data_IF_944181371607
#
_entry.id   IF_944181371607
#
_cell.length_a   1.000
_cell.length_b   1.000
_cell.length_c   1.000
_cell.angle_alpha   90.00
_cell.angle_beta   90.00
_cell.angle_gamma   90.00
#
_symmetry.space_group_name_H-M   'P 1'
#
loop_
_entity.id
_entity.type
_entity.pdbx_description
1 polymer ?
#
# COMPACT_ATOMS: atom_id res chain seq x y z
N UNK A 1 -1.42 -27.00 3.41
CA UNK A 1 -0.32 -26.79 1.77
C UNK A 1 -1.02 -25.37 1.29
N UNK A 2 -2.21 -25.28 0.81
CA UNK A 2 -2.61 -24.47 -0.25
C UNK A 2 -2.30 -22.76 0.64
N UNK A 3 -3.11 -22.79 1.58
CA UNK A 3 -2.71 -21.62 2.08
C UNK A 3 -1.34 -21.14 2.61
N UNK A 4 -0.65 -21.89 2.82
CA UNK A 4 0.56 -21.69 2.96
C UNK A 4 1.51 -21.16 2.33
N UNK A 5 1.01 -22.05 0.82
CA UNK A 5 1.99 -21.44 -0.28
C UNK A 5 1.93 -20.00 -0.77
N UNK A 6 0.20 -20.00 -0.97
CA UNK A 6 -0.81 -18.60 -1.11
C UNK A 6 0.01 -17.16 0.13
N UNK A 7 0.45 -17.33 1.56
CA UNK A 7 1.07 -16.56 2.35
C UNK A 7 2.25 -16.32 1.99
N UNK A 8 3.19 -17.26 1.29
CA UNK A 8 3.92 -16.83 1.14
C UNK A 8 4.50 -16.28 -0.31
N UNK A 9 3.94 -16.34 -1.04
CA UNK A 9 3.91 -16.12 -2.77
C UNK A 9 3.17 -14.82 -2.58
N UNK A 10 2.31 -14.42 -1.56
CA UNK A 10 1.96 -13.05 -0.98
C UNK A 10 3.29 -12.28 -0.59
N UNK A 11 3.72 -12.93 0.37
CA UNK A 11 4.86 -12.15 0.73
C UNK A 11 6.00 -11.99 -0.29
N UNK A 12 6.55 -12.96 -1.04
CA UNK A 12 7.26 -12.32 -2.25
C UNK A 12 6.76 -11.42 -3.01
N UNK A 13 5.50 -11.12 -3.81
CA UNK A 13 5.05 -10.44 -4.19
C UNK A 13 4.98 -8.96 -3.69
N UNK A 14 4.72 -8.90 -2.06
CA UNK A 14 4.88 -7.67 -1.25
C UNK A 14 6.26 -6.99 -1.10
N UNK A 15 6.78 -8.01 -0.73
CA UNK A 15 8.73 -7.84 -0.16
C UNK A 15 9.37 -6.96 -1.66
N UNK A 16 8.89 -7.89 -2.82
CA UNK A 16 9.35 -7.85 -4.04
C UNK A 16 9.21 -6.47 -4.80
N UNK A 17 8.16 -6.97 -4.98
CA UNK A 17 7.07 -5.88 -5.95
C UNK A 17 7.11 -4.47 -5.34
N UNK A 18 7.01 -4.26 -4.15
CA UNK A 18 6.42 -2.82 -3.50
C UNK A 18 8.20 -2.11 -3.15
N UNK A 19 9.37 -3.33 -2.65
CA UNK A 19 10.35 -2.36 -2.90
C UNK A 19 10.97 -1.79 -4.46
N UNK A 20 10.45 -2.88 -5.17
CA UNK A 20 11.14 -2.18 -6.44
C UNK A 20 10.23 -1.16 -7.23
N UNK A 21 9.02 -0.98 -6.85
CA UNK A 21 8.05 0.28 -7.23
C UNK A 21 8.42 1.36 -6.21
N UNK A 22 9.33 0.92 -5.02
CA UNK A 22 9.85 2.33 -4.40
C UNK A 22 11.06 2.78 -5.21
N UNK A 23 11.94 1.92 -5.42
CA UNK A 23 12.93 2.73 -6.31
C UNK A 23 12.88 3.12 -7.85
N UNK A 24 12.13 2.84 -8.32
CA UNK A 24 11.35 2.86 -9.65
C UNK A 24 10.48 4.68 -9.37
N UNK A 25 9.61 4.40 -8.43
CA UNK A 25 9.01 5.90 -8.13
C UNK A 25 10.01 6.84 -7.90
N UNK A 26 11.36 6.61 -6.54
CA UNK A 26 12.27 7.62 -6.42
C UNK A 26 13.05 7.89 -7.84
N UNK A 27 13.52 6.94 -8.53
CA UNK A 27 14.42 7.01 -9.65
C UNK A 27 13.20 8.67 -11.10
N UNK A 28 11.95 8.11 -10.96
CA UNK A 28 11.33 8.93 -11.37
C UNK A 28 11.00 10.08 -10.86
N UNK A 29 10.84 10.86 -9.51
CA UNK A 29 10.97 11.54 -8.82
C UNK A 29 12.30 12.34 -8.99
N UNK A 30 13.19 12.06 -9.15
CA UNK A 30 14.70 12.31 -9.23
C UNK A 30 14.90 13.43 -10.69
N UNK A 31 13.95 12.60 -11.39
CA UNK A 31 13.73 13.24 -12.84
C UNK A 31 12.51 14.28 -12.82
N UNK A 32 11.37 14.15 -12.18
CA UNK A 32 10.40 15.07 -12.32
C UNK A 32 9.22 15.01 -10.55
N UNK A 33 9.72 16.05 -10.15
CA UNK A 33 9.27 16.15 -8.62
C UNK A 33 7.81 15.95 -8.35
N UNK A 34 6.92 16.80 -9.74
CA UNK A 34 5.39 16.75 -9.64
C UNK A 34 4.89 15.74 -10.65
N UNK A 35 4.75 14.46 -10.44
CA UNK A 35 4.22 13.32 -11.29
C UNK A 35 3.27 12.74 -11.02
N UNK A 36 2.96 12.42 -9.60
CA UNK A 36 2.46 11.45 -8.65
C UNK A 36 0.81 11.21 -9.02
N UNK A 37 0.17 12.26 -9.36
CA UNK A 37 -1.27 12.10 -10.00
C UNK A 37 -1.58 11.50 -11.17
N UNK A 38 -0.31 11.71 -12.26
CA UNK A 38 -0.36 11.03 -13.89
C UNK A 38 0.13 9.39 -13.50
N UNK A 39 1.58 9.17 -12.33
CA UNK A 39 1.84 7.56 -12.67
C UNK A 39 0.80 6.70 -11.67
N UNK A 40 -0.12 7.46 -10.67
CA UNK A 40 -1.11 6.69 -10.22
C UNK A 40 -2.48 6.60 -11.44
N UNK A 41 -2.84 7.44 -12.13
CA UNK A 41 -3.82 7.18 -13.00
C UNK A 41 -3.39 6.08 -13.89
N UNK A 42 -2.18 5.86 -14.17
CA UNK A 42 -1.72 5.08 -15.55
C UNK A 42 -1.88 3.58 -14.87
N UNK A 43 -0.78 3.51 -13.42
CA UNK A 43 -1.35 2.51 -13.02
C UNK A 43 -2.57 2.24 -12.42
N UNK A 44 -3.40 2.67 -12.12
CA UNK A 44 -5.35 2.31 -11.91
C UNK A 44 -5.72 1.43 -13.40
N UNK A 45 -5.50 2.38 -14.19
CA UNK A 45 -5.60 2.28 -15.86
C UNK A 45 -4.85 1.16 -15.97
N UNK A 46 -4.19 0.55 -16.13
CA UNK A 46 -2.99 -0.80 -16.48
C UNK A 46 -3.69 -1.76 -15.52
N UNK A 47 -4.21 -1.86 -14.02
CA UNK A 47 -4.57 -2.79 -13.09
C UNK A 47 -6.14 -2.91 -13.91
N UNK A 48 -6.95 -2.13 -13.98
CA UNK A 48 -7.98 -2.02 -14.59
C UNK A 48 -7.99 -2.78 -15.69
N UNK A 49 -7.34 -2.76 -16.64
CA UNK A 49 -7.29 -3.11 -18.38
C UNK A 49 -6.76 -4.68 -17.99
N UNK A 50 -5.89 -5.05 -16.99
CA UNK A 50 -5.62 -6.86 -16.65
C UNK A 50 -6.41 -7.19 -16.23
N UNK A 51 -7.45 -6.18 -14.99
CA UNK A 51 -8.05 -7.40 -14.68
C UNK A 51 -10.02 -7.68 -15.16
N UNK A 52 -9.75 -6.54 -16.42
CA UNK A 52 -10.71 -6.88 -17.17
C UNK A 52 -10.63 -8.10 -17.67
N UNK A 53 -9.16 -8.25 -18.43
CA UNK A 53 -8.61 -9.49 -19.45
C UNK A 53 -9.58 -10.60 -18.30
N UNK A 54 -8.79 -10.58 -17.46
CA UNK A 54 -9.43 -11.77 -16.45
C UNK A 54 -10.93 -12.28 -16.33
N UNK A 55 -11.84 -10.83 -16.40
CA UNK A 55 -13.31 -10.73 -16.01
C UNK A 55 -14.06 -10.63 -16.86
N UNK A 56 -13.37 -10.94 -18.38
CA UNK A 56 -14.19 -10.61 -19.54
C UNK A 56 -14.49 -12.36 -19.71
N UNK A 57 -15.76 -12.69 -20.24
CA UNK A 57 -16.39 -14.00 -20.51
C UNK A 57 -16.44 -13.80 -21.97
N UNK A 58 -16.00 -14.78 -22.87
CA UNK A 58 -16.19 -15.36 -24.58
C UNK A 58 -17.75 -15.76 -24.63
N UNK A 59 -18.61 -15.66 -25.22
CA UNK A 59 -19.72 -16.42 -25.63
C UNK A 59 -19.63 -16.64 -26.85
N UNK A 60 -20.10 -17.95 -27.34
CA UNK A 60 -20.23 -17.95 -29.11
C UNK A 60 -21.51 -17.42 -29.36
N UNK A 61 -21.89 -16.06 -29.81
CA UNK A 61 -22.71 -15.49 -30.48
C UNK A 61 -24.02 -16.56 -31.28
N UNK A 62 -23.06 -17.40 -32.11
CA UNK A 62 -24.10 -18.72 -32.99
C UNK A 62 -25.26 -19.60 -31.82
N UNK A 63 -24.75 -19.89 -30.58
CA UNK A 63 -24.76 -20.85 -29.92
C UNK A 63 -26.37 -19.65 -28.30
N UNK A 64 -25.90 -19.24 -28.28
CA UNK A 64 -26.27 -18.12 -27.13
C UNK A 64 -26.88 -16.87 -27.36
N UNK A 65 -27.25 -16.36 -28.41
CA UNK A 65 -27.81 -15.37 -29.33
C UNK A 65 -27.65 -13.95 -28.51
N UNK A 66 -26.58 -13.97 -27.79
CA UNK A 66 -26.14 -12.90 -26.67
C UNK A 66 -24.69 -12.18 -27.32
N UNK A 67 -24.44 -10.96 -26.34
CA UNK A 67 -23.30 -10.52 -27.30
C UNK A 67 -21.91 -11.55 -26.92
N UNK A 68 -21.02 -11.05 -27.96
CA UNK A 68 -20.55 -12.39 -27.99
C UNK A 68 -19.15 -11.72 -26.84
N UNK A 69 -19.16 -10.77 -26.06
CA UNK A 69 -18.44 -10.34 -24.87
C UNK A 69 -19.54 -9.85 -23.38
N UNK A 70 -19.00 -10.94 -22.51
CA UNK A 70 -20.02 -10.23 -21.15
C UNK A 70 -19.10 -10.29 -19.99
N UNK A 71 -19.23 -9.68 -18.94
CA UNK A 71 -18.45 -9.71 -17.86
C UNK A 71 -18.76 -11.10 -16.70
N UNK A 72 -17.56 -12.09 -16.24
CA UNK A 72 -17.68 -13.00 -15.44
C UNK A 72 -18.82 -12.78 -14.61
N UNK A 73 -20.07 -13.10 -14.19
CA UNK A 73 -20.80 -12.95 -12.94
C UNK A 73 -19.96 -12.74 -11.44
N UNK A 74 -20.34 -11.16 -10.74
CA UNK A 74 -19.81 -11.01 -9.77
C UNK A 74 -19.90 -11.66 -8.68
N UNK A 75 -19.39 -12.29 -7.25
CA UNK A 75 -19.09 -12.90 -6.40
C UNK A 75 -19.82 -11.80 -5.42
N UNK A 76 -19.48 -10.48 -5.32
CA UNK A 76 -20.09 -9.43 -4.28
C UNK A 76 -20.91 -8.54 -5.21
N UNK A 77 -21.57 -7.94 -4.56
CA UNK A 77 -22.32 -7.05 -5.19
C UNK A 77 -21.47 -5.47 -5.14
N UNK A 78 -21.89 -4.66 -6.82
CA UNK A 78 -21.05 -3.81 -6.94
C UNK A 78 -20.97 -2.82 -5.86
N UNK A 79 -22.47 -2.30 -5.19
CA UNK A 79 -22.43 -1.60 -4.30
C UNK A 79 -21.41 -1.43 -2.95
N UNK A 80 -21.19 -2.70 -2.51
CA UNK A 80 -19.96 -3.30 -1.92
C UNK A 80 -18.53 -2.99 -1.72
N UNK A 81 -17.96 -2.54 -3.62
CA UNK A 81 -16.74 -2.31 -3.96
C UNK A 81 -16.74 -0.29 -4.20
N UNK A 82 -17.61 -0.37 -4.46
CA UNK A 82 -18.16 0.79 -4.54
C UNK A 82 -17.83 1.69 -2.95
N UNK A 83 -18.55 1.30 -1.79
CA UNK A 83 -17.89 1.59 -0.76
C UNK A 83 -16.58 1.76 -0.14
N UNK A 84 -15.41 0.73 -0.61
CA UNK A 84 -14.59 0.25 -0.35
C UNK A 84 -14.01 1.35 -0.98
N UNK A 85 -14.41 1.79 -2.48
CA UNK A 85 -13.36 2.97 -2.61
C UNK A 85 -13.87 4.28 -2.61
N UNK A 86 -14.75 3.97 -1.93
CA UNK A 86 -15.09 5.51 -1.47
C UNK A 86 -14.64 5.90 0.02
N UNK A 87 -14.09 4.80 1.15
CA UNK A 87 -13.32 5.01 2.27
C UNK A 87 -11.90 5.34 1.92
N UNK A 88 -11.51 4.39 0.66
CA UNK A 88 -10.06 4.29 0.53
C UNK A 88 -9.92 6.34 -0.02
N UNK A 89 -10.81 6.29 -0.91
CA UNK A 89 -10.90 8.05 -1.08
C UNK A 89 -10.92 9.06 -0.36
N UNK A 90 -11.80 8.73 0.73
CA UNK A 90 -12.58 9.50 2.12
C UNK A 90 -11.04 9.52 2.73
N UNK A 91 -10.43 8.24 2.68
CA UNK A 91 -8.88 8.11 3.70
C UNK A 91 -7.88 9.02 3.00
N UNK A 92 -7.77 8.88 1.82
CA UNK A 92 -6.61 10.09 1.00
C UNK A 92 -6.51 11.55 0.58
N UNK A 93 -8.10 11.65 0.80
CA UNK A 93 -8.46 13.25 0.87
C UNK A 93 -8.00 14.17 2.38
N UNK A 94 -8.46 13.17 3.32
CA UNK A 94 -8.50 13.57 4.55
C UNK A 94 -6.89 13.94 4.57
N UNK A 95 -6.11 12.83 4.53
CA UNK A 95 -4.27 12.16 4.61
C UNK A 95 -3.62 13.61 4.00
N UNK A 96 -4.03 14.14 3.03
CA UNK A 96 -3.52 15.25 1.88
C UNK A 96 -4.26 16.57 2.87
N UNK A 97 -5.31 16.42 3.17
CA UNK A 97 -5.68 17.90 3.61
C UNK A 97 -4.95 18.82 4.81
N UNK A 98 -4.72 17.59 5.87
CA UNK A 98 -3.86 17.31 7.10
C UNK A 98 -2.51 18.83 6.76
N UNK A 99 -1.94 18.61 5.36
CA UNK A 99 -0.50 19.54 5.47
C UNK A 99 -1.53 20.75 5.04
N UNK A 100 -2.54 21.03 4.88
CA UNK A 100 -3.18 22.46 4.67
C UNK A 100 -2.96 23.13 6.26
N UNK A 101 -3.09 22.31 7.28
CA UNK A 101 -3.65 22.45 8.61
C UNK A 101 -2.38 23.28 9.42
N UNK A 102 -1.26 23.00 8.79
CA UNK A 102 0.62 23.52 9.85
C UNK A 102 0.33 22.12 10.14
N UNK A 103 0.32 21.24 10.02
CA UNK A 103 0.91 19.77 10.72
C UNK A 103 2.19 19.72 10.31
N UNK A 104 3.44 19.79 11.25
CA UNK A 104 4.65 19.38 10.78
C UNK A 104 4.86 18.19 10.40
N UNK A 105 5.98 17.77 9.55
CA UNK A 105 5.74 16.51 9.19
C UNK A 105 6.01 15.19 9.95
N UNK A 106 6.68 15.52 11.06
CA UNK A 106 7.19 14.38 11.77
C UNK A 106 6.12 14.33 12.38
N UNK A 107 4.80 14.80 13.23
CA UNK A 107 3.63 14.60 13.76
C UNK A 107 2.52 13.76 12.96
N UNK A 108 2.90 13.99 11.30
CA UNK A 108 2.03 13.40 10.28
C UNK A 108 2.41 12.31 10.02
N UNK A 109 3.92 11.85 10.53
CA UNK A 109 4.27 10.22 10.92
C UNK A 109 4.07 9.48 11.28
N UNK A 110 4.11 10.37 12.88
CA UNK A 110 3.18 9.81 14.11
C UNK A 110 2.49 9.09 14.23
N UNK A 111 1.50 9.59 13.75
CA UNK A 111 -0.17 8.97 13.51
C UNK A 111 0.36 8.17 12.01
N UNK A 112 0.61 8.41 10.88
CA UNK A 112 0.70 7.10 10.02
C UNK A 112 1.30 5.60 10.72
N UNK A 113 2.32 6.00 11.33
CA UNK A 113 3.07 4.72 11.85
C UNK A 113 2.01 4.34 13.19
N UNK A 114 1.38 5.28 13.64
CA UNK A 114 0.22 4.26 15.06
C UNK A 114 -1.36 3.70 14.23
N UNK A 115 -1.38 4.34 13.10
CA UNK A 115 -2.19 3.57 12.36
C UNK A 115 -2.38 1.68 13.01
N UNK A 116 -1.51 1.51 12.90
CA UNK A 116 -1.81 -0.46 13.25
C UNK A 116 -2.58 -0.08 14.94
N UNK A 117 -2.40 0.52 15.86
CA UNK A 117 -2.98 0.45 16.76
C UNK A 117 -4.31 0.92 16.93
N UNK A 118 -4.42 1.87 16.04
CA UNK A 118 -5.87 2.18 15.21
C UNK A 118 -6.62 0.73 14.99
N UNK A 119 -6.07 0.14 14.31
CA UNK A 119 -6.52 -0.65 13.21
C UNK A 119 -6.78 -1.95 14.58
N UNK A 120 -6.20 -1.69 15.63
CA UNK A 120 -6.26 -2.86 17.03
C UNK A 120 -7.62 -2.47 17.47
N UNK A 121 -7.52 -1.74 17.75
CA UNK A 121 -8.65 -0.87 18.95
C UNK A 121 -9.78 -1.34 17.73
N UNK A 122 -9.82 -0.69 16.33
CA UNK A 122 -10.89 -1.06 15.52
C UNK A 122 -11.54 -2.61 15.32
N UNK A 123 -10.91 -3.28 14.97
CA UNK A 123 -10.89 -4.64 14.95
C UNK A 123 -11.35 -5.69 16.13
N UNK A 124 -11.61 -4.84 17.43
CA UNK A 124 -11.76 -5.51 18.55
C UNK A 124 -13.26 -4.93 19.35
N UNK A 125 -13.79 -3.84 18.60
CA UNK A 125 -14.77 -2.87 18.75
C UNK A 125 -15.77 -3.68 17.61
N UNK A 126 -15.08 -3.47 16.58
CA UNK A 126 -16.21 -3.83 15.33
C UNK A 126 -16.07 -5.14 14.86
N UNK A 127 -15.08 -6.00 15.07
CA UNK A 127 -14.78 -7.63 14.72
C UNK A 127 -14.64 -8.54 15.50
N UNK A 128 -15.52 -7.56 17.23
CA UNK A 128 -14.80 -8.42 18.25
C UNK A 128 -13.66 -9.13 18.56
N UNK A 129 -12.77 -9.22 18.26
CA UNK A 129 -11.45 -9.92 18.17
C UNK A 129 -11.02 -9.63 19.70
N UNK A 130 -10.52 -11.10 20.65
CA UNK A 130 -9.56 -10.91 21.22
C UNK A 130 -8.08 -10.87 21.30
N UNK A 131 -7.29 -9.82 21.63
CA UNK A 131 -5.98 -9.90 21.61
C UNK A 131 -5.18 -10.05 22.58
N UNK A 132 -4.02 -10.62 22.97
CA UNK A 132 -3.61 -10.96 23.73
C UNK A 132 -2.71 -9.67 25.07
N UNK A 133 -2.62 -9.76 25.81
CA UNK A 133 -1.76 -8.84 26.12
C UNK A 133 0.18 -8.92 25.39
N UNK A 134 0.34 -10.05 24.92
CA UNK A 134 1.86 -9.97 24.52
C UNK A 134 1.42 -9.10 22.91
N UNK A 135 0.60 -9.17 22.19
CA UNK A 135 -0.04 -8.97 20.89
C UNK A 135 -0.04 -7.17 21.04
N UNK A 136 -0.18 -7.05 21.89
CA UNK A 136 -0.78 -5.65 22.13
C UNK A 136 0.60 -5.03 22.72
N UNK A 137 1.79 -5.04 23.08
CA UNK A 137 3.20 -5.08 23.60
C UNK A 137 3.53 -4.85 22.70
N UNK A 138 3.75 -5.93 21.99
CA UNK A 138 4.48 -6.51 20.39
C UNK A 138 4.15 -4.97 19.29
N UNK A 139 3.05 -4.65 19.52
CA UNK A 139 2.48 -3.81 18.49
C UNK A 139 3.03 -2.06 19.20
N UNK A 140 3.32 -2.47 20.19
CA UNK A 140 3.55 -1.08 20.97
C UNK A 140 4.72 -0.71 20.37
N UNK A 141 5.76 -1.73 20.45
CA UNK A 141 7.37 -1.64 20.54
C UNK A 141 7.38 -1.43 18.87
N UNK A 142 6.55 -2.15 17.97
CA UNK A 142 6.65 -1.98 16.99
C UNK A 142 6.47 -0.63 16.56
N UNK A 143 5.55 -0.01 16.92
CA UNK A 143 4.84 1.78 16.86
C UNK A 143 6.19 2.52 17.09
N UNK A 144 6.80 2.42 18.15
CA UNK A 144 7.85 3.29 18.72
C UNK A 144 9.33 3.25 17.77
N UNK A 145 9.53 1.84 17.91
CA UNK A 145 10.65 1.71 16.79
C UNK A 145 10.14 2.61 15.21
N UNK A 146 8.86 2.70 14.35
CA UNK A 146 8.66 3.32 13.59
C UNK A 146 8.51 4.92 13.24
N UNK A 147 8.28 4.86 14.77
CA UNK A 147 8.50 6.48 15.22
C UNK A 147 10.10 7.08 15.36
N UNK A 148 10.54 6.26 16.03
CA UNK A 148 12.00 6.91 16.19
C UNK A 148 12.84 6.95 14.70
N UNK A 149 12.72 5.33 13.98
CA UNK A 149 13.36 5.68 12.64
C UNK A 149 13.22 6.47 11.53
N UNK A 150 11.87 6.72 11.40
CA UNK A 150 11.02 7.59 10.84
C UNK A 150 11.32 9.27 10.88
N UNK A 151 11.24 9.74 12.33
CA UNK A 151 11.59 10.62 12.62
C UNK A 151 12.82 11.46 12.76
N UNK A 152 13.76 10.21 12.89
CA UNK A 152 15.49 10.16 12.88
C UNK A 152 15.61 10.36 11.53
N UNK A 153 15.35 9.86 10.52
CA UNK A 153 15.28 10.29 8.79
C UNK A 153 14.73 11.53 8.68
N UNK A 154 13.56 11.81 8.96
CA UNK A 154 13.25 13.00 8.55
C UNK A 154 14.15 14.38 9.17
N UNK A 155 14.39 14.29 10.20
CA UNK A 155 15.68 15.56 10.73
C UNK A 155 16.99 15.82 10.30
N UNK A 156 17.39 14.24 9.59
CA UNK A 156 18.71 14.02 8.27
C UNK A 156 18.39 15.00 6.81
N UNK A 157 16.90 15.26 6.49
CA UNK A 157 16.21 16.01 5.64
C UNK A 157 16.28 17.21 5.44
N UNK A 158 15.78 18.03 6.61
CA UNK A 158 15.88 19.49 6.45
C UNK A 158 15.19 20.02 7.79
N UNK A 159 15.91 21.24 8.16
CA UNK A 159 15.30 21.78 9.43
C UNK A 159 13.85 22.06 9.42
N UNK A 160 12.75 21.57 9.48
CA UNK A 160 11.33 22.43 9.98
C UNK A 160 11.10 23.58 10.57
N UNK A 161 10.92 24.56 9.30
CA UNK A 161 10.60 25.95 9.91
C UNK A 161 9.22 26.45 10.98
N UNK A 162 9.63 26.62 12.19
CA UNK A 162 8.40 26.65 12.89
C UNK A 162 8.00 28.05 12.65
N UNK A 163 7.19 28.34 12.38
CA UNK A 163 6.06 29.74 12.07
C UNK A 163 5.46 29.34 13.18
N UNK A 164 5.31 30.75 13.78
CA UNK A 164 4.32 30.85 14.52
C UNK A 164 2.60 30.34 14.08
N UNK A 165 2.25 29.52 14.94
CA UNK A 165 0.82 28.38 14.50
C UNK A 165 -0.33 28.95 15.40
N UNK A 166 -1.23 29.12 14.36
CA UNK A 166 -2.67 29.59 15.15
C UNK A 166 -3.21 28.18 15.37
N UNK A 167 -3.36 28.16 17.13
CA UNK A 167 -3.65 27.30 17.96
C UNK A 167 -5.07 25.96 16.95
N UNK A 168 -5.66 26.97 16.97
CA UNK A 168 -6.90 26.55 16.44
C UNK A 168 -6.92 25.63 14.61
N UNK A 169 -6.35 26.16 13.99
CA UNK A 169 -5.58 25.36 12.54
C UNK A 169 -5.02 24.02 13.15
N UNK A 170 -4.08 23.88 14.44
CA UNK A 170 -3.08 23.00 14.69
C UNK A 170 -4.22 21.80 14.70
N UNK A 171 -4.98 22.01 16.19
CA UNK A 171 -5.87 21.35 16.65
C UNK A 171 -7.04 20.71 15.59
N UNK A 172 -7.53 21.06 14.58
CA UNK A 172 -8.23 21.06 13.36
C UNK A 172 -7.57 19.72 12.47
N UNK A 173 -5.85 20.20 12.19
CA UNK A 173 -5.28 19.83 11.74
C UNK A 173 -5.10 18.04 12.34
N UNK A 174 -4.65 18.07 13.74
CA UNK A 174 -5.06 16.46 14.65
C UNK A 174 -5.75 16.09 14.75
N UNK A 175 -7.55 16.57 14.43
CA UNK A 175 -8.78 16.17 14.36
C UNK A 175 -8.54 14.97 12.99
N UNK A 176 -8.58 15.89 12.14
CA UNK A 176 -8.41 15.37 10.40
C UNK A 176 -7.41 14.55 10.65
N UNK A 177 -6.04 14.35 11.53
CA UNK A 177 -5.50 13.29 11.27
C UNK A 177 -5.61 12.02 12.00
N UNK A 178 -7.11 12.10 13.17
CA UNK A 178 -7.41 10.87 13.62
C UNK A 178 -8.79 10.49 12.50
N UNK A 179 -9.40 11.56 12.31
CA UNK A 179 -10.40 10.95 11.60
C UNK A 179 -9.71 9.72 10.66
N UNK A 180 -8.91 9.99 9.51
CA UNK A 180 -7.70 10.16 8.63
C UNK A 180 -7.65 8.53 8.96
N UNK A 181 -7.04 8.28 10.39
CA UNK A 181 -6.57 6.98 10.85
C UNK A 181 -8.00 6.07 11.09
N UNK A 182 -8.82 6.43 11.53
CA UNK A 182 -9.99 6.16 11.82
C UNK A 182 -10.57 5.25 10.38
N UNK A 183 -10.50 6.53 9.48
CA UNK A 183 -11.24 6.31 7.98
C UNK A 183 -10.71 4.75 7.00
N UNK A 184 -9.05 4.97 7.29
CA UNK A 184 -8.40 4.54 6.88
C UNK A 184 -8.35 2.56 7.27
N UNK A 185 -8.01 2.48 9.21
CA UNK A 185 -8.24 1.82 9.60
C UNK A 185 -10.11 1.06 9.48
N UNK A 186 -11.01 1.53 9.19
CA UNK A 186 -12.18 0.82 8.95
C UNK A 186 -12.45 0.80 7.14
N UNK A 187 -11.44 1.20 6.46
CA UNK A 187 -11.31 0.17 5.22
C UNK A 187 -11.04 -1.02 4.87
N UNK A 188 -10.03 -0.77 5.78
CA UNK A 188 -9.36 -2.61 6.54
C UNK A 188 -9.85 -3.36 6.83
N UNK A 189 -10.83 -3.25 7.84
CA UNK A 189 -11.80 -3.77 8.39
C UNK A 189 -12.66 -4.89 7.64
N UNK A 190 -13.36 -3.65 6.69
CA UNK A 190 -14.09 -3.71 5.79
C UNK A 190 -13.53 -4.47 4.96
N UNK A 191 -12.51 -4.48 3.91
CA UNK A 191 -11.56 -5.61 3.20
C UNK A 191 -11.67 -6.72 4.01
N UNK A 192 -11.44 -7.18 5.05
CA UNK A 192 -10.92 -8.25 5.84
C UNK A 192 -12.82 -8.93 5.51
N UNK A 193 -13.72 -8.34 6.14
CA UNK A 193 -14.94 -8.60 6.26
C UNK A 193 -15.47 -8.81 4.99
N UNK A 194 -15.46 -8.24 4.00
CA UNK A 194 -15.54 -8.54 2.81
C UNK A 194 -15.26 -10.17 2.12
N UNK A 195 -13.84 -10.33 2.39
CA UNK A 195 -12.82 -11.57 2.03
C UNK A 195 -13.33 -12.48 2.54
N UNK A 196 -14.17 -12.72 4.29
CA UNK A 196 -14.84 -13.79 4.59
C UNK A 196 -16.03 -14.02 4.18
N UNK A 197 -16.38 -12.82 3.85
CA UNK A 197 -18.14 -13.10 3.04
C UNK A 197 -18.09 -13.66 1.28
N UNK A 198 -17.63 -13.03 1.54
CA UNK A 198 -17.33 -13.93 -0.12
C UNK A 198 -15.47 -14.39 -0.25
N UNK A 199 -15.45 -15.64 -0.02
CA UNK A 199 -13.87 -16.18 -0.52
C UNK A 199 -13.41 -16.10 -2.01
N UNK A 200 -12.71 -15.72 -1.64
CA UNK A 200 -11.78 -16.19 -3.11
C UNK A 200 -12.04 -14.86 -4.63
N UNK A 201 -12.55 -13.50 -4.03
CA UNK A 201 -12.85 -12.29 -4.36
C UNK A 201 -11.65 -11.42 -4.46
N UNK A 202 -10.27 -11.48 -3.93
CA UNK A 202 -9.44 -10.81 -4.14
C UNK A 202 -8.85 -10.46 -5.36
N UNK A 203 -8.74 -11.24 -6.53
CA UNK A 203 -9.18 -10.18 -8.11
C UNK A 203 -9.83 -9.31 -8.90
N UNK A 204 -11.13 -9.98 -8.40
CA UNK A 204 -12.12 -8.88 -8.08
C UNK A 204 -12.06 -7.46 -7.38
N UNK A 205 -11.72 -8.16 -5.99
CA UNK A 205 -11.13 -6.88 -5.62
C UNK A 205 -10.71 -5.85 -6.15
N UNK A 206 -9.33 -6.52 -7.17
CA UNK A 206 -8.60 -5.35 -7.34
C UNK A 206 -8.70 -4.75 -8.73
N UNK A 207 -9.69 -5.16 -9.73
CA UNK A 207 -9.98 -5.31 -10.60
C UNK A 207 -11.45 -3.96 -10.01
N UNK A 208 -12.21 -3.98 -9.63
CA UNK A 208 -13.15 -2.96 -9.25
C UNK A 208 -12.61 -1.73 -8.42
N UNK A 209 -11.87 -2.17 -7.32
CA UNK A 209 -11.35 -0.93 -6.79
C UNK A 209 -10.44 0.21 -7.88
N UNK A 210 -9.80 -0.36 -8.52
CA UNK A 210 -9.31 0.19 -9.84
C UNK A 210 -9.96 0.77 -10.77
N UNK A 211 -10.82 -0.21 -11.33
CA UNK A 211 -12.06 0.49 -12.49
C UNK A 211 -12.78 1.77 -11.42
N UNK A 212 -13.48 1.96 -10.71
CA UNK A 212 -14.34 2.77 -10.17
C UNK A 212 -13.59 3.79 -9.45
N UNK A 213 -12.34 3.63 -9.20
CA UNK A 213 -11.15 4.65 -9.14
C UNK A 213 -10.97 5.56 -10.01
N UNK A 214 -11.20 5.16 -11.13
CA UNK A 214 -10.32 5.77 -12.89
C UNK A 214 -11.38 7.00 -12.60
N UNK A 215 -12.91 7.16 -13.18
CA UNK A 215 -13.25 7.92 -12.95
C UNK A 215 -12.87 9.64 -12.31
N UNK A 216 -12.54 9.12 -11.09
CA UNK A 216 -12.70 10.45 -9.92
C UNK A 216 -11.61 10.78 -10.22
N UNK A 217 -10.30 10.43 -10.66
CA UNK A 217 -9.01 10.98 -11.40
C UNK A 217 -9.64 12.05 -12.63
N UNK A 218 -10.99 11.95 -13.33
CA UNK A 218 -11.15 13.28 -14.21
C UNK A 218 -11.59 14.79 -13.31
N UNK A 219 -11.58 14.69 -11.75
CA UNK A 219 -11.19 15.84 -11.28
C UNK A 219 -9.62 16.51 -11.11
N UNK A 220 -8.91 15.74 -11.20
CA UNK A 220 -7.83 16.49 -11.62
C UNK A 220 -7.25 16.45 -13.28
N UNK A 221 -7.91 16.85 -13.92
CA UNK A 221 -7.82 16.60 -15.69
C UNK A 221 -6.83 18.26 -16.14
N UNK A 222 -6.71 19.40 -15.27
CA UNK A 222 -5.68 20.30 -15.66
C UNK A 222 -4.19 19.83 -14.91
N UNK A 223 -4.06 19.08 -13.94
CA UNK A 223 -3.05 19.12 -13.48
C UNK A 223 -1.95 17.90 -14.29
N UNK A 224 -3.26 16.96 -14.37
CA UNK A 224 -2.82 15.30 -15.41
C UNK A 224 -2.40 15.72 -17.00
N UNK A 225 -2.83 16.27 -17.16
CA UNK A 225 -2.62 17.18 -18.40
C UNK A 225 -0.70 18.00 -18.40
N UNK A 226 -0.66 19.06 -17.63
CA UNK A 226 0.71 19.28 -16.98
C UNK A 226 1.50 18.16 -16.89
N UNK A 227 1.43 17.64 -16.29
CA UNK A 227 1.91 16.30 -15.71
C UNK A 227 2.65 15.35 -17.31
N UNK A 228 1.82 15.24 -17.40
CA UNK A 228 1.74 14.84 -19.79
C UNK A 228 2.83 15.32 -19.87
N UNK A 229 2.78 16.69 -20.52
CA UNK A 229 3.19 17.42 -20.82
C UNK A 229 5.10 17.91 -20.49
N UNK A 230 4.97 17.93 -19.12
CA UNK A 230 6.31 17.28 -18.50
C UNK A 230 6.97 16.27 -18.38
N UNK A 231 6.33 15.24 -18.99
CA UNK A 231 6.94 13.74 -19.37
C UNK A 231 6.92 13.70 -20.28
N UNK A 232 6.68 14.77 -21.36
CA UNK A 232 7.07 14.66 -23.06
C UNK A 232 8.45 15.56 -23.54
N UNK A 233 8.46 16.44 -22.54
CA UNK A 233 9.59 17.37 -22.64
C UNK A 233 10.28 16.73 -21.85
N UNK A 234 10.72 15.60 -20.92
CA UNK A 234 11.88 15.24 -20.46
C UNK A 234 12.81 14.31 -20.86
N UNK A 235 14.46 15.59 -21.14
CA UNK A 235 15.71 14.35 -21.73
C UNK A 235 15.22 13.38 -22.02
N UNK A 236 16.22 13.18 -23.50
CA UNK A 236 16.07 11.77 -24.04
C UNK A 236 17.75 11.25 -23.83
N UNK A 237 17.62 10.43 -23.02
CA UNK A 237 18.92 9.40 -22.78
C UNK A 237 19.03 8.07 -23.39
N UNK A 238 20.50 7.22 -23.45
CA UNK A 238 20.02 6.34 -24.07
C UNK A 238 19.77 5.33 -23.16
N UNK A 239 19.15 4.38 -23.61
CA UNK A 239 18.45 3.38 -22.88
C UNK A 239 19.42 2.37 -22.17
N UNK A 240 20.81 2.35 -22.08
CA UNK A 240 21.92 1.89 -21.32
C UNK A 240 22.26 2.39 -19.74
N UNK A 241 21.62 3.85 -20.12
CA UNK A 241 21.91 4.69 -19.08
C UNK A 241 20.95 4.70 -18.17
N UNK A 242 19.61 4.01 -18.06
CA UNK A 242 18.51 3.69 -17.40
C UNK A 242 18.46 2.24 -16.89
N UNK A 243 18.57 1.26 -17.76
CA UNK A 243 18.92 0.17 -17.45
C UNK A 243 20.42 0.10 -17.64
N UNK A 244 21.54 -0.09 -16.79
CA UNK A 244 22.73 -0.44 -16.76
C UNK A 244 22.57 -2.36 -16.99
N UNK A 245 21.97 -3.31 -18.25
CA UNK A 245 21.92 -4.54 -17.89
C UNK A 245 23.26 -4.90 -18.71
N UNK A 246 23.90 -5.61 -18.28
CA UNK A 246 25.75 -6.23 -18.79
C UNK A 246 25.00 -6.87 -20.05
N UNK A 247 24.01 -7.82 -20.77
CA UNK A 247 23.67 -8.25 -21.52
C UNK A 247 22.77 -7.70 -22.81
N UNK A 248 22.71 -6.12 -22.25
CA UNK A 248 21.69 -5.80 -23.20
C UNK A 248 22.49 -5.44 -24.75
N UNK A 249 21.87 -5.87 -26.05
CA UNK A 249 22.38 -5.49 -27.19
C UNK A 249 22.98 -4.06 -27.13
N UNK A 250 24.20 -3.89 -27.89
CA UNK A 250 24.33 -2.45 -27.97
C UNK A 250 23.72 -1.64 -29.40
N UNK A 251 22.81 -2.31 -29.97
CA UNK A 251 22.06 -1.63 -30.69
C UNK A 251 20.70 -1.14 -30.35
N UNK A 252 20.57 -1.74 -28.92
CA UNK A 252 18.95 -1.28 -28.03
C UNK A 252 19.30 -0.17 -26.80
N UNK A 253 21.02 -0.72 -26.59
CA UNK A 253 21.68 0.62 -25.29
C UNK A 253 21.60 1.42 -26.09
N UNK A 254 22.08 1.60 -27.46
CA UNK A 254 22.33 3.25 -27.73
C UNK A 254 20.42 3.75 -28.36
N UNK A 255 19.72 3.51 -27.93
CA UNK A 255 18.64 3.97 -28.71
C UNK A 255 18.38 5.43 -27.89
N UNK A 256 17.63 5.95 -27.80
CA UNK A 256 17.98 7.82 -27.08
C UNK A 256 15.67 7.38 -26.88
N UNK A 257 15.88 7.27 -25.29
CA UNK A 257 14.71 7.39 -25.37
C UNK A 257 13.93 8.01 -24.61
N UNK A 258 12.84 9.32 -24.04
CA UNK A 258 12.44 9.85 -22.84
C UNK A 258 12.60 8.49 -21.47
N UNK A 259 13.65 8.67 -20.82
CA UNK A 259 14.02 7.38 -19.71
C UNK A 259 12.82 7.78 -18.82
N UNK A 260 12.34 9.07 -18.62
CA UNK A 260 11.30 8.67 -17.68
C UNK A 260 9.75 8.31 -18.02
N UNK A 261 9.63 7.69 -19.68
CA UNK A 261 8.50 6.66 -19.83
C UNK A 261 8.78 4.71 -19.35
N UNK A 262 9.92 4.62 -19.72
CA UNK A 262 11.15 3.50 -19.27
C UNK A 262 10.28 2.98 -17.50
N UNK A 263 10.82 3.99 -17.12
CA UNK A 263 10.99 3.99 -15.09
C UNK A 263 9.56 3.99 -14.89
N UNK A 264 8.59 4.54 -15.79
CA UNK A 264 6.99 4.48 -15.59
C UNK A 264 6.37 2.58 -16.20
N UNK A 265 6.77 2.65 -17.34
CA UNK A 265 6.79 1.07 -17.40
C UNK A 265 7.01 0.54 -16.26
N UNK A 266 8.59 0.25 -15.87
CA UNK A 266 8.51 -0.72 -15.18
C UNK A 266 7.86 -0.29 -13.36
N UNK A 267 7.56 1.22 -13.16
CA UNK A 267 6.71 1.24 -11.83
C UNK A 267 5.58 0.89 -12.06
N UNK A 268 4.69 0.63 -13.20
CA UNK A 268 3.49 0.23 -13.41
C UNK A 268 3.52 -1.21 -13.21
N UNK A 269 4.33 -2.12 -13.35
CA UNK A 269 4.69 -3.62 -13.70
C UNK A 269 4.88 -4.25 -12.11
N UNK A 270 6.03 -3.49 -11.43
CA UNK A 270 6.07 -3.12 -9.76
C UNK A 270 5.27 -2.94 -8.97
N UNK A 271 4.05 -1.87 -9.18
CA UNK A 271 2.90 -1.57 -8.61
C UNK A 271 2.12 -2.54 -8.84
N UNK A 272 1.84 -3.08 -9.90
CA UNK A 272 1.10 -4.61 -10.44
C UNK A 272 0.91 -5.59 -9.24
N UNK A 273 2.97 -5.67 -9.51
CA UNK A 273 2.84 -6.97 -8.79
C UNK A 273 2.78 -6.61 -6.82
N UNK A 274 2.92 -5.77 -6.62
CA UNK A 274 3.24 -5.09 -4.95
C UNK A 274 1.41 -5.07 -4.81
N UNK A 275 0.66 -4.77 -5.47
CA UNK A 275 -0.93 -4.78 -5.38
C UNK A 275 -1.68 -5.98 -5.26
N UNK A 276 -1.31 -6.78 -6.21
CA UNK A 276 -1.35 -8.46 -5.96
C UNK A 276 -1.28 -8.97 -5.34
N UNK A 277 -0.18 -8.75 -4.88
CA UNK A 277 0.19 -9.25 -3.21
C UNK A 277 -0.09 -8.71 -2.01
N UNK A 278 -0.37 -7.59 -1.96
CA UNK A 278 -0.93 -7.55 -0.75
C UNK A 278 -2.68 -7.34 -1.04
N UNK A 279 -3.31 -7.50 -2.34
CA UNK A 279 -4.55 -8.23 -2.21
C UNK A 279 -4.73 -9.91 -2.03
N UNK A 280 -3.91 -10.33 -2.25
CA UNK A 280 -3.29 -12.15 -1.59
C UNK A 280 -3.52 -11.67 -0.55
N UNK A 281 -2.64 -11.82 0.24
CA UNK A 281 -2.51 -11.39 2.07
C UNK A 281 -3.67 -11.12 2.11
N UNK A 282 -4.27 -10.16 2.37
CA UNK A 282 -5.57 -9.56 2.41
C UNK A 282 -6.91 -10.72 2.61
N UNK A 283 -6.94 -11.26 1.87
CA UNK A 283 -7.69 -12.31 1.44
C UNK A 283 -7.52 -13.83 2.42
N UNK A 284 -5.99 -13.69 3.01
CA UNK A 284 -5.76 -14.71 4.07
C UNK A 284 -5.00 -14.70 5.44
N UNK A 285 -4.95 -13.19 5.48
CA UNK A 285 -4.66 -12.22 6.70
C UNK A 285 -5.85 -11.44 7.77
N UNK A 286 -5.56 -11.00 8.60
CA UNK A 286 -6.88 -10.73 9.55
C UNK A 286 -6.13 -8.91 9.29
N UNK A 287 -7.00 -7.87 9.03
CA UNK A 287 -6.29 -6.70 8.51
C UNK A 287 -5.29 -6.17 9.40
N UNK A 288 -5.17 -6.49 11.00
CA UNK A 288 -3.63 -6.16 11.77
C UNK A 288 -2.64 -6.95 10.84
N UNK A 289 -2.85 -8.02 11.60
CA UNK A 289 -1.75 -8.60 10.52
C UNK A 289 -1.18 -8.20 9.14
N UNK A 290 -1.83 -8.01 8.35
CA UNK A 290 -1.55 -7.48 6.71
C UNK A 290 -1.56 -5.95 7.49
N UNK A 291 -1.83 -4.88 8.12
CA UNK A 291 -1.10 -3.84 8.84
C UNK A 291 0.34 -4.01 9.17
N UNK A 292 0.67 -5.04 10.15
CA UNK A 292 1.68 -5.30 10.35
C UNK A 292 2.85 -5.47 8.87
N UNK A 293 2.76 -6.47 8.11
CA UNK A 293 2.80 -6.37 7.24
C UNK A 293 3.24 -5.51 6.26
N UNK A 294 2.82 -4.47 5.96
CA UNK A 294 2.82 -3.46 5.15
C UNK A 294 3.37 -2.44 5.88
N UNK A 295 3.51 -2.55 7.27
CA UNK A 295 5.00 -1.36 7.93
C UNK A 295 5.93 -2.21 7.77
N UNK A 296 6.31 -3.03 8.43
CA UNK A 296 7.36 -3.92 7.78
C UNK A 296 8.02 -3.51 6.49
N UNK A 297 6.92 -4.02 5.64
CA UNK A 297 7.44 -3.59 4.55
C UNK A 297 7.84 -2.26 3.86
N UNK A 298 6.89 -1.26 4.52
CA UNK A 298 7.72 0.40 4.27
C UNK A 298 9.30 0.22 4.95
N UNK A 299 8.55 -0.24 6.19
CA UNK A 299 10.75 -0.04 6.85
C UNK A 299 11.48 -0.52 5.69
N UNK A 300 11.35 -1.69 5.31
CA UNK A 300 12.10 -2.45 4.59
C UNK A 300 12.28 -1.66 3.58
N UNK A 301 11.57 -0.77 2.41
CA UNK A 301 12.02 0.20 1.63
C UNK A 301 13.00 1.14 1.70
N UNK A 302 12.14 1.74 2.81
CA UNK A 302 13.00 2.55 3.79
C UNK A 302 15.22 2.55 3.54
N UNK A 303 14.93 1.48 3.98
CA UNK A 303 16.03 0.37 4.23
C UNK A 303 16.99 0.37 3.18
N UNK A 304 16.35 -0.10 1.72
CA UNK A 304 17.04 -0.23 0.76
C UNK A 304 17.28 1.03 0.27
N UNK A 305 16.11 2.11 -0.15
CA UNK A 305 16.33 3.45 -0.37
C UNK A 305 17.20 3.94 0.32
N UNK A 306 17.66 3.79 1.48
CA UNK A 306 18.79 4.07 1.96
C UNK A 306 20.45 3.55 1.92
N UNK A 307 20.22 2.64 1.23
CA UNK A 307 21.65 1.94 0.37
C UNK A 307 21.49 1.50 -0.67
N UNK A 308 20.94 1.98 -1.48
CA UNK A 308 20.88 2.38 -3.15
C UNK A 308 20.97 3.77 -3.04
N UNK A 309 20.46 4.61 -2.69
CA UNK A 309 20.64 5.84 -2.71
C UNK A 309 21.44 6.69 -2.49
N UNK A 310 22.19 5.85 -1.15
CA UNK A 310 23.29 6.47 -0.13
C UNK A 310 22.61 7.94 0.56
N UNK A 311 21.41 7.29 0.86
CA UNK A 311 20.99 8.53 1.77
C UNK A 311 21.24 7.99 3.50
N UNK A 312 21.83 9.55 3.72
CA UNK A 312 22.30 9.22 5.48
C UNK A 312 21.45 8.56 6.26
N UNK A 313 21.91 7.30 6.65
CA UNK A 313 20.77 6.65 8.12
C UNK A 313 21.42 6.67 9.17
N UNK A 314 20.84 7.27 10.47
CA UNK A 314 21.25 8.06 11.58
C UNK A 314 21.51 6.63 12.41
N UNK A 315 22.45 6.43 13.64
CA UNK A 315 22.46 5.71 14.63
C UNK A 315 21.27 5.15 15.42
N UNK A 316 20.40 6.60 15.43
CA UNK A 316 19.50 5.81 15.95
C UNK A 316 18.00 5.76 15.10
N UNK A 317 18.42 5.41 13.50
CA UNK A 317 17.60 4.82 12.78
C UNK A 317 17.46 3.48 13.09
N UNK A 318 19.65 2.86 12.84
CA UNK A 318 19.36 1.62 13.59
C UNK A 318 18.83 0.88 14.90
N UNK A 319 18.74 2.15 15.84
CA UNK A 319 17.98 1.41 17.23
C UNK A 319 16.31 1.49 16.95
N UNK A 320 15.90 1.98 16.62
CA UNK A 320 14.48 2.02 15.62
C UNK A 320 14.18 1.09 15.34
N UNK A 321 15.16 0.24 14.25
CA UNK A 321 14.94 -0.43 13.29
C UNK A 321 15.29 -1.68 14.47
N UNK A 322 15.68 -2.15 15.52
CA UNK A 322 15.76 -3.43 16.01
C UNK A 322 14.32 -3.40 16.63
N UNK A 323 13.81 -2.06 17.41
CA UNK A 323 12.76 -2.44 17.84
C UNK A 323 11.84 -2.69 17.12
N UNK A 324 11.55 -2.43 15.68
CA UNK A 324 11.05 -3.47 14.70
C UNK A 324 11.01 -4.92 14.57
N UNK A 325 11.65 -4.91 14.46
CA UNK A 325 12.02 -6.56 13.96
C UNK A 325 11.66 -7.53 15.46
N UNK A 326 12.16 -6.73 16.27
CA UNK A 326 11.96 -7.62 17.44
C UNK A 326 10.68 -7.32 17.76
N UNK A 327 9.61 -6.58 17.99
CA UNK A 327 8.50 -6.20 18.17
C UNK A 327 7.63 -7.31 16.88
N UNK A 328 7.76 -7.28 15.57
CA UNK A 328 7.45 -8.23 14.61
C UNK A 328 7.67 -9.67 15.09
N UNK A 329 8.26 -10.03 15.54
CA UNK A 329 8.66 -11.33 15.78
C UNK A 329 8.07 -11.92 17.20
N UNK A 330 7.93 -10.98 18.35
CA UNK A 330 6.97 -11.02 19.24
C UNK A 330 5.58 -11.22 18.58
N UNK A 331 5.27 -10.86 17.78
CA UNK A 331 3.67 -10.37 17.88
C UNK A 331 3.53 -11.78 16.71
N UNK A 332 4.39 -12.39 16.04
CA UNK A 332 4.23 -13.63 15.35
C UNK A 332 4.18 -14.95 16.54
N UNK A 333 5.32 -14.84 17.10
CA UNK A 333 5.24 -15.75 18.45
C UNK A 333 3.98 -15.87 19.21
N UNK A 334 3.25 -15.03 19.64
CA UNK A 334 2.20 -14.28 20.63
C UNK A 334 1.05 -14.85 19.53
N UNK A 335 1.08 -14.59 18.56
CA UNK A 335 -0.49 -15.11 17.92
C UNK A 335 -0.34 -16.56 17.69
N UNK A 336 1.08 -17.15 17.52
CA UNK A 336 0.57 -18.46 17.02
C UNK A 336 0.35 -19.60 18.78
N UNK A 337 0.84 -18.91 19.51
CA UNK A 337 0.67 -19.13 21.09
C UNK A 337 -0.72 -18.98 21.29
N UNK A 338 -1.80 -17.70 21.05
CA UNK A 338 -3.27 -17.45 20.33
C UNK A 338 -3.94 -19.03 20.10
N UNK A 339 -3.42 -18.90 18.90
CA UNK A 339 -4.17 -19.69 18.16
C UNK A 339 -3.87 -21.68 18.45
N UNK A 340 -2.68 -21.67 19.29
CA UNK A 340 -2.72 -23.03 19.58
C UNK A 340 -3.40 -23.52 20.85
N UNK A 341 -3.49 -22.28 22.00
CA UNK A 341 -4.64 -21.97 22.87
C UNK A 341 -5.66 -22.64 22.92
N UNK A 342 -6.72 -21.75 21.93
CA UNK A 342 -8.14 -21.72 21.31
C UNK A 342 -8.25 -22.94 20.38
N UNK A 343 -7.12 -23.64 19.96
CA UNK A 343 -7.41 -25.54 19.42
C UNK A 343 -7.46 -26.46 20.17
N UNK A 344 -6.53 -25.94 21.52
CA UNK A 344 -6.56 -26.62 22.56
C UNK A 344 -8.01 -26.56 23.41
N UNK A 345 -8.42 -25.23 23.61
CA UNK A 345 -9.72 -25.11 24.34
C UNK A 345 -11.00 -26.02 23.74
N UNK A 346 -11.10 -25.81 22.03
CA UNK A 346 -12.12 -26.75 21.05
C UNK A 346 -11.75 -27.63 21.18
N UNK A 347 -11.04 -28.52 21.13
CA UNK A 347 -10.62 -30.11 21.30
C UNK A 347 -10.96 -30.78 22.39
N UNK A 348 -10.48 -29.70 23.83
CA UNK A 348 -11.36 -29.94 24.92
C UNK A 348 -13.14 -29.67 24.95
N UNK A 349 -13.18 -29.29 24.71
CA UNK A 349 -14.95 -28.91 24.62
C UNK A 349 -15.48 -29.98 23.32
N UNK A 350 -14.60 -30.74 22.47
CA UNK A 350 -15.36 -31.72 21.74
C UNK A 350 -15.64 -32.87 22.52
N UNK A 351 -14.63 -33.16 23.27
CA UNK A 351 -14.25 -34.18 23.89
C UNK A 351 -15.11 -34.30 25.66
N UNK A 352 -15.46 -33.22 25.89
CA UNK A 352 -16.55 -32.93 27.16
C UNK A 352 -18.23 -33.05 26.33
#
# INVERSE_FOLDING_TARGET
MAVYNDLIIGLYLVFGGCCFNVITLESILKIQKSCGRLITLIQFIFIACEGLIHNIRFHNPIKEKTFPISLKQRKAPLYKWFLMVALFFISSVLNNLVFEFHISIPIHIIFRSSSIIMNMIMSWLILKKRYSLQQILAICIVTVGLIITTLSSAKDKGKAETQEKDFKKWIMGIIILVISSFTGSLMGIYQEYMFKKYPGTWKECLFYNHLLSVPIFMLFLPQLKEQWYLFQTSPKNRIGYYLPIPLLPSYISNIKIQGVWLLVIANIITQYICVSGVQKLSSICSSVTLNLILNVRKFISLLISVIFFKNPFSKMSWFGSIFVFAGVIWYVKASDMLKKKEKTKEIKKKRN
#
